data_IF_922056804191
#
_entry.id   IF_922056804191
#
_cell.length_a   1.000
_cell.length_b   1.000
_cell.length_c   1.000
_cell.angle_alpha   90.00
_cell.angle_beta   90.00
_cell.angle_gamma   90.00
#
_symmetry.space_group_name_H-M   'P 1'
#
loop_
_entity.id
_entity.type
_entity.pdbx_description
1 polymer ?
#
# COMPACT_ATOMS: atom_id res chain seq x y z
N UNK A 1 -26.85 2.85 13.41
CA UNK A 1 -26.19 3.31 14.46
C UNK A 1 -24.79 3.95 13.79
N UNK A 2 -24.29 4.95 14.13
CA UNK A 2 -23.02 5.49 13.38
C UNK A 2 -22.19 4.73 14.75
N UNK A 3 -21.00 3.79 14.61
CA UNK A 3 -20.45 3.38 15.63
C UNK A 3 -18.99 4.34 15.29
N UNK A 4 -19.25 5.59 17.05
CA UNK A 4 -18.25 6.54 16.71
C UNK A 4 -16.57 6.19 16.29
N UNK A 5 -16.56 4.54 17.18
CA UNK A 5 -15.08 4.09 16.99
C UNK A 5 -14.65 3.65 15.24
N UNK A 6 -13.71 3.90 14.67
CA UNK A 6 -13.48 3.76 13.48
C UNK A 6 -12.88 2.40 13.65
N UNK A 7 -13.17 1.36 13.24
CA UNK A 7 -12.57 -0.22 13.13
C UNK A 7 -10.92 0.02 12.41
N UNK A 8 -9.87 -0.65 12.83
CA UNK A 8 -8.27 -0.59 12.09
C UNK A 8 -8.35 -0.16 10.28
N UNK A 9 -9.78 -1.31 10.07
CA UNK A 9 -9.11 -1.65 8.57
C UNK A 9 -9.95 -0.03 8.28
N UNK A 10 -11.00 0.96 8.97
CA UNK A 10 -11.74 1.93 8.40
C UNK A 10 -10.91 3.16 8.59
N UNK A 11 -10.09 3.25 9.21
CA UNK A 11 -8.97 4.32 9.79
C UNK A 11 -7.54 4.04 8.48
N UNK A 12 -7.56 2.94 8.47
CA UNK A 12 -6.48 2.80 7.42
C UNK A 12 -6.72 3.22 6.02
N UNK A 13 -8.39 3.12 5.50
CA UNK A 13 -8.68 3.67 4.34
C UNK A 13 -8.66 4.58 4.45
N UNK A 14 -9.28 5.28 5.56
CA UNK A 14 -8.98 6.98 5.43
C UNK A 14 -7.94 7.71 5.58
N UNK A 15 -7.07 7.00 6.00
CA UNK A 15 -5.16 7.30 6.21
C UNK A 15 -5.34 7.30 4.62
N UNK A 16 -5.60 6.16 3.57
CA UNK A 16 -5.56 5.93 2.27
C UNK A 16 -6.30 7.27 1.44
N UNK A 17 -7.24 7.64 2.31
CA UNK A 17 -8.03 8.18 1.05
C UNK A 17 -7.30 10.37 1.06
N UNK A 18 -6.93 10.33 2.72
CA UNK A 18 -6.06 11.63 2.96
C UNK A 18 -4.88 11.47 2.17
N UNK A 19 -4.04 10.35 2.05
CA UNK A 19 -2.83 10.98 1.30
C UNK A 19 -3.24 10.82 -0.59
N UNK A 20 -3.78 10.80 -0.52
CA UNK A 20 -4.63 10.82 -2.20
C UNK A 20 -5.77 12.00 -2.39
N UNK A 21 -5.67 12.92 -1.42
CA UNK A 21 -6.30 14.10 -1.46
C UNK A 21 -7.32 13.94 -1.80
N UNK A 22 -8.57 12.97 -0.84
CA UNK A 22 -9.59 12.60 -1.33
C UNK A 22 -10.00 11.68 -2.45
N UNK A 23 -9.10 11.18 -3.62
CA UNK A 23 -9.39 10.81 -4.33
C UNK A 23 -9.19 9.20 -4.72
N UNK A 24 -10.57 8.54 -4.74
CA UNK A 24 -10.77 6.94 -4.65
C UNK A 24 -10.45 6.49 -5.49
N UNK A 25 -9.79 7.19 -7.02
CA UNK A 25 -9.72 6.37 -8.01
C UNK A 25 -8.02 6.53 -7.77
N UNK A 26 -7.27 7.35 -7.97
CA UNK A 26 -5.97 7.25 -7.00
C UNK A 26 -5.26 5.90 -5.86
N UNK A 27 -5.96 5.82 -5.26
CA UNK A 27 -6.30 4.98 -4.16
C UNK A 27 -6.14 3.53 -4.94
N UNK A 28 -6.87 3.34 -5.65
CA UNK A 28 -6.41 1.74 -7.16
C UNK A 28 -5.49 1.80 -7.87
N UNK A 29 -5.26 3.59 -8.36
CA UNK A 29 -4.13 3.45 -9.29
C UNK A 29 -2.58 4.19 -8.28
N UNK A 30 -2.46 3.48 -6.91
CA UNK A 30 -1.54 3.89 -6.60
C UNK A 30 0.07 2.86 -6.49
N UNK A 31 1.13 3.40 -6.84
CA UNK A 31 1.89 2.67 -7.26
C UNK A 31 2.81 2.36 -6.14
N UNK A 32 2.86 3.19 -5.10
CA UNK A 32 3.54 2.74 -3.74
C UNK A 32 3.39 1.41 -3.31
N UNK A 33 3.84 0.18 -4.13
CA UNK A 33 3.24 -0.99 -3.26
C UNK A 33 4.16 -1.43 -2.14
N UNK A 34 5.11 -0.59 -2.25
CA UNK A 34 6.06 -1.20 -1.00
C UNK A 34 5.55 -0.47 0.45
N UNK A 35 4.23 0.55 0.36
CA UNK A 35 3.78 0.87 1.27
C UNK A 35 3.31 0.03 2.40
N UNK A 36 3.58 -0.47 3.28
CA UNK A 36 2.92 -1.45 4.52
C UNK A 36 1.74 -1.39 4.74
N UNK A 37 0.38 -0.15 4.27
CA UNK A 37 -0.77 0.11 4.12
C UNK A 37 -1.27 -0.33 2.87
N UNK A 38 -0.30 -0.42 1.73
CA UNK A 38 -1.13 -1.23 0.61
C UNK A 38 -1.96 -2.18 0.29
N UNK A 39 -1.81 -3.32 1.64
CA UNK A 39 -2.66 -4.37 1.19
C UNK A 39 -3.78 -4.04 1.88
N UNK A 40 -4.26 -2.88 2.61
CA UNK A 40 -5.44 -2.67 3.42
C UNK A 40 -5.88 -1.29 2.48
N UNK A 41 -5.51 -0.93 1.41
CA UNK A 41 -6.26 0.72 0.63
C UNK A 41 -6.90 0.36 0.39
N UNK A 42 -8.33 -0.96 0.29
CA UNK A 42 -9.57 -1.14 0.02
C UNK A 42 -10.41 -1.29 0.92
N UNK A 43 -10.05 -0.91 2.42
CA UNK A 43 -10.35 -1.13 3.49
C UNK A 43 -11.35 -2.53 3.35
N UNK A 44 -10.29 -3.80 3.21
CA UNK A 44 -11.18 -5.22 3.73
C UNK A 44 -9.70 -5.89 4.25
N UNK A 45 -9.57 -6.39 4.62
CA UNK A 45 -8.55 -7.54 5.57
C UNK A 45 -8.27 -8.39 4.24
N UNK A 46 -6.91 -8.22 4.04
CA UNK A 46 -6.08 -9.22 2.73
C UNK A 46 -6.51 -10.33 3.24
N UNK A 47 -6.39 -10.89 2.11
CA UNK A 47 -6.02 -12.39 2.19
C UNK A 47 -4.64 -13.71 2.37
N UNK A 48 -4.67 -14.46 2.24
CA UNK A 48 -3.50 -14.60 2.43
C UNK A 48 -2.78 -14.91 1.14
N UNK A 49 -3.23 -15.11 0.06
CA UNK A 49 -3.35 -15.18 -1.17
C UNK A 49 -2.78 -13.35 -2.13
N UNK A 50 -3.80 -12.69 -1.45
CA UNK A 50 -3.24 -10.99 -1.29
C UNK A 50 -2.00 -11.14 -1.14
N UNK A 51 -1.22 -11.14 0.19
CA UNK A 51 -0.27 -11.14 0.61
C UNK A 51 0.63 -11.74 -0.36
N UNK A 52 0.66 -12.96 -0.25
CA UNK A 52 1.59 -14.20 -1.29
C UNK A 52 1.72 -13.22 -2.81
N UNK A 53 0.78 -12.25 -3.00
CA UNK A 53 1.11 -11.94 -4.68
C UNK A 53 2.06 -10.92 -4.43
N UNK A 54 1.71 -9.95 -3.43
CA UNK A 54 2.56 -8.65 -3.18
C UNK A 54 3.98 -9.17 -2.84
N UNK A 55 4.14 -10.15 -2.17
CA UNK A 55 5.64 -10.37 -1.94
C UNK A 55 6.10 -11.01 -2.86
N UNK A 56 5.58 -11.63 -3.60
CA UNK A 56 5.84 -12.04 -4.91
C UNK A 56 6.37 -11.11 -6.23
N UNK A 57 5.63 -9.62 -6.23
CA UNK A 57 5.98 -8.61 -7.08
C UNK A 57 6.67 -8.18 -6.54
N UNK A 58 6.90 -8.00 -4.90
CA UNK A 58 8.65 -7.04 -4.46
C UNK A 58 9.68 -8.40 -5.07
N UNK A 59 9.78 -9.69 -4.86
CA UNK A 59 10.61 -10.67 -4.85
C UNK A 59 11.32 -10.48 -6.46
N UNK A 60 10.38 -10.39 -7.62
CA UNK A 60 10.42 -9.88 -8.95
C UNK A 60 10.83 -8.99 -9.26
N UNK A 61 10.50 -7.92 -8.43
CA UNK A 61 10.95 -6.49 -8.81
C UNK A 61 12.68 -5.97 -7.94
N UNK A 62 12.68 -6.36 -7.47
CA UNK A 62 13.91 -6.42 -6.88
C UNK A 62 15.20 -5.92 -7.85
N UNK A 63 15.02 -6.07 -9.03
CA UNK A 63 16.09 -5.92 -9.99
C UNK A 63 16.11 -4.55 -9.91
N UNK A 64 15.01 -3.22 -10.01
CA UNK A 64 15.03 -2.37 -10.72
C UNK A 64 15.64 -1.25 -9.20
N UNK A 65 15.82 -1.82 -7.92
CA UNK A 65 16.37 -0.67 -7.10
C UNK A 65 17.69 -0.66 -6.93
N UNK A 66 18.01 -1.87 -7.53
CA UNK A 66 19.94 -1.84 -7.35
C UNK A 66 20.39 -0.96 -7.80
N UNK A 67 19.59 -0.48 -9.14
CA UNK A 67 20.76 0.36 -10.10
C UNK A 67 20.15 2.30 -9.16
N UNK A 68 19.59 2.44 -8.20
CA UNK A 68 19.38 3.94 -7.61
C UNK A 68 20.48 3.66 -6.76
N UNK A 69 21.27 2.65 -5.87
CA UNK A 69 21.89 2.09 -4.70
C UNK A 69 23.30 2.67 -5.08
N UNK A 70 23.84 2.60 -6.54
CA UNK A 70 24.97 2.74 -7.02
C UNK A 70 25.61 3.97 -6.78
N UNK A 71 25.11 5.21 -6.29
CA UNK A 71 25.95 6.38 -5.41
C UNK A 71 27.25 5.75 -4.85
N UNK A 72 28.25 5.20 -4.88
CA UNK A 72 29.17 4.93 -3.43
C UNK A 72 29.84 6.63 -3.96
N UNK A 73 28.90 6.97 -2.81
CA UNK A 73 29.83 8.69 -2.75
C UNK A 73 31.87 8.06 -2.49
N UNK A 74 32.24 9.39 -3.43
CA UNK A 74 33.29 9.73 -3.29
C UNK A 74 33.65 9.77 -2.02
#
# INVERSE_FOLDING_TARGET
MKKLIKTPIQSIREKCLDCTAGSRKEIRLCTVVQCALYPYRFGRRPSKTVVDTIEEFHKKNTAVANGLLAKKGT
#
